data_IF_579614582718
#
_entry.id   IF_579614582718
#
_cell.length_a   1.000
_cell.length_b   1.000
_cell.length_c   1.000
_cell.angle_alpha   90.00
_cell.angle_beta   90.00
_cell.angle_gamma   90.00
#
_symmetry.space_group_name_H-M   'P 1'
#
loop_
_entity.id
_entity.type
_entity.pdbx_description
1 polymer ?
#
# COMPACT_ATOMS: atom_id res chain seq x y z
N UNK A 1 -23.32 -13.14 7.12
CA UNK A 1 -23.55 -12.34 5.76
C UNK A 1 -23.45 -10.64 5.68
N UNK A 2 -22.18 -10.44 5.46
CA UNK A 2 -22.20 -8.66 5.23
C UNK A 2 -23.08 -8.33 4.05
N UNK A 3 -24.18 -7.30 4.75
CA UNK A 3 -25.29 -6.53 3.72
C UNK A 3 -24.06 -6.12 2.66
N UNK A 4 -24.50 -6.23 1.35
CA UNK A 4 -23.82 -5.40 0.07
C UNK A 4 -24.67 -4.00 0.27
N UNK A 5 -24.02 -3.16 0.43
CA UNK A 5 -24.29 -1.40 0.76
C UNK A 5 -24.53 -1.32 -0.99
N UNK A 6 -25.62 -1.77 -1.52
CA UNK A 6 -25.87 -0.74 -3.08
C UNK A 6 -25.16 1.07 -2.92
N UNK A 7 -24.67 1.20 -3.51
CA UNK A 7 -24.50 2.56 -3.92
C UNK A 7 -23.04 2.94 -2.96
N UNK A 8 -21.80 2.41 -3.50
CA UNK A 8 -20.61 2.05 -3.15
C UNK A 8 -19.57 2.71 -4.70
N UNK A 9 -19.34 3.83 -4.25
CA UNK A 9 -19.04 4.55 -5.36
C UNK A 9 -17.29 4.07 -5.66
N UNK A 10 -16.72 3.36 -4.42
CA UNK A 10 -15.29 3.01 -4.43
C UNK A 10 -14.75 2.57 -2.86
N UNK A 11 -13.76 1.50 -2.69
CA UNK A 11 -13.81 0.96 -1.91
C UNK A 11 -12.66 1.35 -0.64
N UNK A 12 -12.50 1.97 0.41
CA UNK A 12 -11.32 3.06 0.76
C UNK A 12 -10.49 2.06 2.05
N UNK A 13 -9.39 1.98 2.19
CA UNK A 13 -8.78 1.30 3.37
C UNK A 13 -7.45 2.14 3.33
N UNK A 14 -6.62 1.99 4.30
CA UNK A 14 -5.39 2.56 5.09
C UNK A 14 -4.20 1.83 4.96
N UNK A 15 -3.41 1.94 4.38
CA UNK A 15 -1.89 0.97 4.75
C UNK A 15 -0.56 2.17 5.53
N UNK A 16 -0.08 1.31 6.61
CA UNK A 16 0.87 2.07 7.32
C UNK A 16 2.17 1.38 7.65
N UNK A 17 3.22 1.90 7.15
CA UNK A 17 4.77 1.33 7.43
C UNK A 17 5.68 2.58 7.83
N UNK A 18 6.39 2.01 9.00
CA UNK A 18 7.18 3.43 9.71
C UNK A 18 6.12 4.76 10.06
N UNK A 19 6.78 5.48 9.36
CA UNK A 19 5.96 6.68 9.38
C UNK A 19 5.16 6.92 8.11
N UNK A 20 5.13 6.40 7.17
CA UNK A 20 4.52 6.68 6.09
C UNK A 20 2.61 5.97 5.94
N UNK A 21 2.01 6.47 5.74
CA UNK A 21 0.63 6.62 5.84
C UNK A 21 0.47 6.66 4.32
N UNK A 22 -0.62 5.52 4.01
CA UNK A 22 -1.15 5.68 2.19
C UNK A 22 -2.39 5.38 2.67
N UNK A 23 -3.64 6.10 1.65
CA UNK A 23 -4.97 6.33 1.85
C UNK A 23 -4.74 5.42 0.46
N UNK A 24 -6.10 4.40 0.17
CA UNK A 24 -5.93 3.95 -1.07
C UNK A 24 -7.47 3.65 -1.39
N UNK A 25 -7.51 3.96 -2.23
CA UNK A 25 -9.42 4.09 -3.11
C UNK A 25 -9.28 2.97 -3.77
N UNK A 26 -9.75 2.31 -4.53
CA UNK A 26 -10.20 1.44 -5.51
C UNK A 26 -11.52 1.63 -5.97
N UNK A 27 -11.54 2.14 -7.18
CA UNK A 27 -12.74 2.47 -7.98
C UNK A 27 -13.23 1.19 -8.71
N UNK A 28 -14.36 0.43 -8.73
CA UNK A 28 -14.82 -0.01 -9.75
C UNK A 28 -15.23 0.50 -11.10
N UNK A 29 -14.15 0.08 -12.24
CA UNK A 29 -14.48 0.61 -13.31
C UNK A 29 -14.90 -0.40 -14.29
N UNK A 30 -15.82 0.16 -15.33
CA UNK A 30 -16.41 -1.27 -16.32
C UNK A 30 -14.99 -0.75 -17.44
N UNK A 31 -14.86 -1.66 -18.29
CA UNK A 31 -13.31 -2.02 -18.95
C UNK A 31 -13.54 -0.62 -20.40
N UNK A 32 -14.38 -0.54 -20.48
CA UNK A 32 -15.55 0.63 -21.52
C UNK A 32 -15.49 1.83 -20.93
N UNK A 33 -15.61 1.91 -19.65
CA UNK A 33 -16.28 3.82 -18.93
C UNK A 33 -15.06 3.81 -19.04
N UNK A 34 -14.48 5.27 -18.97
CA UNK A 34 -14.25 6.35 -18.02
C UNK A 34 -14.46 6.67 -16.95
N UNK A 35 -13.91 6.99 -15.98
CA UNK A 35 -14.62 7.67 -14.42
C UNK A 35 -13.49 8.94 -14.12
N UNK A 36 -14.37 9.98 -13.85
CA UNK A 36 -13.82 11.15 -13.62
C UNK A 36 -13.51 11.10 -11.94
N UNK A 37 -12.85 11.38 -11.38
CA UNK A 37 -12.38 11.26 -9.85
C UNK A 37 -11.49 12.33 -9.78
N UNK A 38 -12.49 13.79 -9.24
CA UNK A 38 -11.79 15.38 -9.22
C UNK A 38 -11.62 15.84 -10.62
N UNK A 39 -10.29 15.72 -10.99
CA UNK A 39 -9.23 16.59 -12.05
C UNK A 39 -8.82 14.97 -12.80
N UNK A 40 -9.02 13.37 -12.10
CA UNK A 40 -8.10 12.51 -12.99
C UNK A 40 -9.35 11.65 -13.75
N UNK A 41 -9.06 11.65 -15.18
CA UNK A 41 -9.73 10.22 -16.07
C UNK A 41 -8.75 9.23 -15.14
N UNK A 42 -9.83 8.42 -15.13
CA UNK A 42 -9.29 6.95 -14.33
C UNK A 42 -9.77 5.27 -15.43
N UNK A 43 -9.02 4.69 -15.45
CA UNK A 43 -9.51 3.69 -16.59
C UNK A 43 -8.88 2.34 -15.42
N UNK A 44 -9.91 1.32 -16.00
CA UNK A 44 -9.40 0.42 -15.23
C UNK A 44 -7.66 -0.69 -15.41
N UNK A 45 -7.47 -0.80 -14.51
CA UNK A 45 -6.22 -1.19 -14.52
C UNK A 45 -4.99 -0.17 -14.11
N UNK A 46 -5.09 1.53 -14.20
CA UNK A 46 -4.26 1.91 -13.63
C UNK A 46 -4.20 2.33 -12.20
N UNK A 47 -2.89 2.63 -11.81
CA UNK A 47 -2.64 3.04 -10.80
C UNK A 47 -2.15 4.32 -10.32
N UNK A 48 -2.42 5.12 -9.60
CA UNK A 48 -2.49 6.90 -9.69
C UNK A 48 -1.70 6.85 -7.87
N UNK A 49 -1.02 7.59 -7.79
CA UNK A 49 -0.06 7.91 -6.70
C UNK A 49 -0.11 9.44 -6.56
N UNK A 50 -0.50 10.19 -6.34
CA UNK A 50 -0.27 11.22 -5.32
C UNK A 50 -0.98 12.07 -7.16
N UNK A 51 -1.68 12.19 -7.45
CA UNK A 51 -2.23 12.70 -8.77
C UNK A 51 -1.59 12.43 -10.23
N UNK A 52 -0.26 11.54 -9.82
CA UNK A 52 0.28 10.90 -10.91
C UNK A 52 0.30 9.85 -11.21
N UNK A 53 0.74 9.13 -12.70
CA UNK A 53 0.86 7.79 -13.33
C UNK A 53 1.75 7.17 -12.57
N UNK A 54 1.62 5.72 -12.39
CA UNK A 54 2.74 4.57 -12.14
C UNK A 54 3.91 4.72 -12.86
N UNK A 55 3.35 4.88 -14.35
CA UNK A 55 4.58 5.27 -15.32
C UNK A 55 5.23 6.25 -14.76
N UNK A 56 4.76 7.81 -14.82
CA UNK A 56 5.61 8.89 -14.51
C UNK A 56 6.23 8.61 -13.44
N UNK A 57 5.94 7.99 -12.45
CA UNK A 57 6.76 7.81 -10.92
C UNK A 57 8.02 7.31 -11.20
N UNK A 58 9.04 8.12 -10.29
CA UNK A 58 10.53 7.77 -10.02
C UNK A 58 10.32 6.15 -9.48
N UNK A 59 10.07 4.88 -9.39
CA UNK A 59 10.15 4.29 -9.32
C UNK A 59 10.53 3.28 -9.89
N UNK A 60 11.95 2.39 -9.57
CA UNK A 60 12.17 1.32 -10.18
C UNK A 60 11.22 0.36 -10.51
N UNK A 61 11.76 -1.05 -11.81
CA UNK A 61 10.87 -1.55 -11.89
C UNK A 61 10.11 -2.69 -11.24
N UNK A 62 10.96 -3.03 -10.00
CA UNK A 62 10.85 -3.87 -8.97
C UNK A 62 9.64 -3.31 -8.36
N UNK A 63 9.66 -1.80 -8.29
CA UNK A 63 8.74 -1.26 -6.86
C UNK A 63 7.51 -1.39 -7.68
N UNK A 64 7.48 -0.78 -8.90
CA UNK A 64 6.10 -1.10 -9.47
C UNK A 64 5.42 -2.00 -9.67
N UNK A 65 6.08 -3.71 -9.78
CA UNK A 65 5.61 -5.02 -9.79
C UNK A 65 5.27 -5.43 -8.28
N UNK A 66 5.99 -4.88 -7.65
CA UNK A 66 5.71 -5.14 -6.29
C UNK A 66 4.74 -4.51 -5.55
N UNK A 67 3.91 -3.19 -6.02
CA UNK A 67 2.88 -2.43 -6.27
C UNK A 67 1.66 -3.05 -6.71
N UNK A 68 1.89 -3.48 -7.62
CA UNK A 68 1.29 -4.20 -8.26
C UNK A 68 0.44 -6.07 -7.61
N UNK A 69 1.62 -6.58 -7.05
CA UNK A 69 1.80 -7.74 -6.41
C UNK A 69 0.15 -8.15 -5.25
N UNK A 70 -0.61 -7.13 -5.06
CA UNK A 70 -1.92 -7.74 -4.60
C UNK A 70 -2.81 -7.91 -5.32
N UNK A 71 -2.75 -7.27 -6.65
CA UNK A 71 -3.49 -7.53 -7.65
C UNK A 71 -3.55 -8.84 -8.78
N UNK A 72 -2.11 -9.09 -8.87
CA UNK A 72 -1.93 -10.17 -9.49
C UNK A 72 -2.40 -11.33 -9.08
N UNK A 73 -2.20 -11.26 -7.37
CA UNK A 73 -2.52 -12.46 -6.40
C UNK A 73 -4.13 -12.84 -7.06
N UNK A 74 -4.67 -11.81 -6.84
CA UNK A 74 -5.93 -12.27 -6.23
C UNK A 74 -7.00 -11.89 -7.97
N UNK A 75 -6.04 -11.81 -9.09
CA UNK A 75 -6.46 -11.83 -10.60
C UNK A 75 -7.25 -10.72 -10.84
N UNK A 76 -7.17 -9.89 -10.08
CA UNK A 76 -8.16 -8.16 -10.45
C UNK A 76 -6.97 -7.06 -11.18
N UNK A 77 -6.66 -7.12 -11.76
CA UNK A 77 -5.47 -6.09 -12.20
C UNK A 77 -6.33 -5.05 -13.23
N UNK A 78 -7.06 -5.89 -14.04
CA UNK A 78 -7.86 -4.91 -15.21
C UNK A 78 -9.03 -4.74 -14.37
N UNK A 79 -9.65 -4.92 -13.00
CA UNK A 79 -10.74 -4.66 -12.76
C UNK A 79 -11.06 -3.73 -11.98
N UNK A 80 -9.96 -3.33 -11.45
CA UNK A 80 -10.20 -2.29 -10.40
C UNK A 80 -9.14 -1.04 -11.08
N UNK A 81 -9.69 0.49 -10.95
CA UNK A 81 -8.76 1.60 -10.63
C UNK A 81 -8.24 1.93 -9.41
N UNK A 82 -6.58 1.83 -9.26
CA UNK A 82 -6.71 2.14 -7.62
C UNK A 82 -6.12 4.01 -7.95
N UNK A 83 -6.30 4.58 -6.88
CA UNK A 83 -5.79 6.19 -6.70
C UNK A 83 -5.28 5.82 -5.04
N UNK A 84 -4.10 6.57 -4.73
CA UNK A 84 -3.34 6.62 -3.46
C UNK A 84 -3.00 7.60 -3.35
N UNK A 85 -2.95 7.71 -2.31
CA UNK A 85 -2.95 9.30 -1.33
C UNK A 85 -1.48 8.75 -0.70
N UNK A 86 -0.22 8.95 -0.38
CA UNK A 86 0.50 9.06 0.25
C UNK A 86 1.67 9.88 1.09
N UNK A 87 1.80 10.15 2.19
CA UNK A 87 2.22 11.10 2.91
C UNK A 87 3.20 10.37 3.86
N UNK A 88 4.49 10.99 4.53
CA UNK A 88 5.59 10.96 5.16
C UNK A 88 6.46 9.85 4.69
N UNK A 89 7.38 10.18 5.56
CA UNK A 89 8.70 8.49 5.86
C UNK A 89 9.21 8.67 4.01
N UNK A 90 9.80 7.41 3.92
CA UNK A 90 10.43 7.47 2.15
C UNK A 90 9.79 6.37 1.40
N UNK A 91 10.84 6.56 0.53
CA UNK A 91 10.27 5.71 -0.98
C UNK A 91 9.75 4.14 -0.87
N UNK A 92 10.63 3.77 0.06
CA UNK A 92 10.28 1.89 0.65
C UNK A 92 9.42 1.76 1.44
N UNK A 93 9.64 2.42 2.56
CA UNK A 93 8.26 2.62 3.57
C UNK A 93 7.18 3.19 2.88
N UNK A 94 6.89 4.25 2.17
CA UNK A 94 5.68 4.46 1.33
C UNK A 94 5.44 3.52 0.53
N UNK A 95 6.11 2.47 -0.57
CA UNK A 95 5.44 1.65 -0.96
C UNK A 95 5.09 0.34 -0.28
N UNK A 96 5.32 -0.16 0.80
CA UNK A 96 4.79 -1.17 1.84
C UNK A 96 3.60 -0.88 1.94
N UNK A 97 3.27 0.69 2.62
CA UNK A 97 2.11 1.17 2.96
C UNK A 97 1.31 1.32 1.86
N UNK A 98 1.57 1.41 0.48
CA UNK A 98 0.79 1.47 -0.60
C UNK A 98 0.02 0.21 -0.92
N UNK A 99 0.88 -1.04 -0.69
CA UNK A 99 0.73 -2.26 -0.99
C UNK A 99 -0.33 -2.96 0.13
N UNK A 100 0.57 -2.74 1.14
CA UNK A 100 -0.67 -2.74 2.64
C UNK A 100 -1.83 -2.58 2.46
N UNK A 101 -2.13 -0.84 2.13
CA UNK A 101 -3.97 -0.61 1.66
C UNK A 101 -4.16 -0.82 0.32
N UNK A 102 -4.02 -1.41 -0.21
CA UNK A 102 -4.29 -1.93 -1.37
C UNK A 102 -4.71 -3.12 -1.12
N UNK A 103 -4.19 -4.24 -0.33
CA UNK A 103 -4.34 -5.54 -0.04
C UNK A 103 -5.90 -5.46 1.15
N UNK A 104 -5.42 -4.75 2.00
CA UNK A 104 -6.89 -3.83 3.12
C UNK A 104 -8.42 -3.54 2.36
N UNK A 105 -7.91 -2.85 1.03
CA UNK A 105 -9.36 -2.37 0.74
C UNK A 105 -9.83 -3.44 -0.52
N UNK A 106 -8.97 -4.59 -0.95
CA UNK A 106 -9.41 -6.02 -1.63
C UNK A 106 -10.17 -6.67 -0.85
N UNK A 107 -9.79 -6.73 0.56
CA UNK A 107 -10.89 -7.68 1.75
C UNK A 107 -11.70 -7.00 1.90
N UNK A 108 -12.26 -5.36 1.69
CA UNK A 108 -13.56 -4.90 1.83
C UNK A 108 -14.06 -5.23 0.35
N UNK A 109 -13.64 -5.72 -0.31
CA UNK A 109 -14.42 -6.32 -1.60
C UNK A 109 -15.25 -7.78 -1.50
N UNK A 110 -14.46 -8.78 -1.19
CA UNK A 110 -14.67 -9.88 -1.16
C UNK A 110 -13.35 -10.48 -0.10
N UNK A 111 -13.85 -10.57 1.21
CA UNK A 111 -12.84 -11.19 2.61
C UNK A 111 -12.57 -12.84 2.43
N UNK A 112 -13.96 -13.25 1.76
CA UNK A 112 -14.07 -15.12 1.84
C UNK A 112 -12.77 -15.17 0.88
N UNK A 113 -13.02 -14.69 0.03
CA UNK A 113 -12.31 -15.70 -1.71
C UNK A 113 -10.62 -15.13 -1.50
N UNK A 114 -10.01 -13.46 -0.68
CA UNK A 114 -9.02 -12.83 -1.37
C UNK A 114 -7.86 -12.83 0.13
N UNK A 115 -9.01 -13.38 1.78
CA UNK A 115 -8.15 -13.23 2.95
C UNK A 115 -6.85 -14.68 2.36
N UNK A 116 -7.38 -16.05 2.13
CA UNK A 116 -6.21 -17.01 2.22
C UNK A 116 -5.34 -16.83 1.34
N UNK A 117 -5.00 -16.37 0.02
CA UNK A 117 -4.22 -15.72 -0.86
C UNK A 117 -3.19 -14.51 0.06
N UNK A 118 -4.13 -13.37 0.26
CA UNK A 118 -3.56 -11.93 0.96
C UNK A 118 -2.48 -12.64 2.29
N UNK A 119 -2.90 -13.27 2.92
CA UNK A 119 -2.38 -13.85 4.34
C UNK A 119 -1.31 -14.03 4.22
N UNK A 120 -1.52 -16.23 3.44
CA UNK A 120 -0.60 -16.65 2.99
C UNK A 120 0.65 -15.78 2.45
N UNK A 121 0.59 -14.82 2.27
CA UNK A 121 1.96 -13.86 0.95
C UNK A 121 2.10 -13.12 1.91
N UNK A 122 1.65 -12.77 3.24
CA UNK A 122 2.12 -11.66 4.11
C UNK A 122 1.79 -10.75 3.99
N UNK A 123 0.67 -9.70 3.45
CA UNK A 123 0.09 -8.77 2.55
C UNK A 123 -0.63 -7.96 3.56
N UNK A 124 -1.35 -8.41 4.67
CA UNK A 124 -1.93 -8.04 5.36
C UNK A 124 -1.61 -8.04 7.05
N UNK A 125 -0.34 -8.21 7.11
CA UNK A 125 0.08 -7.84 8.04
C UNK A 125 1.05 -6.72 8.33
N UNK A 126 0.96 -5.89 9.06
CA UNK A 126 1.77 -4.93 9.44
C UNK A 126 2.66 -5.00 9.77
N UNK A 127 4.10 -4.38 9.21
CA UNK A 127 5.01 -4.25 9.65
C UNK A 127 5.19 -3.75 10.96
N UNK A 128 5.64 -4.11 12.03
CA UNK A 128 5.83 -2.86 13.25
C UNK A 128 6.87 -2.76 13.21
N UNK A 129 8.04 -3.29 12.54
CA UNK A 129 9.65 -2.65 12.89
C UNK A 129 9.78 -1.71 12.97
N UNK A 130 9.79 -0.20 13.75
CA UNK A 130 10.36 1.03 13.60
C UNK A 130 11.65 0.81 14.01
N UNK A 131 12.19 2.10 13.95
CA UNK A 131 13.79 2.91 14.29
C UNK A 131 13.61 2.76 16.01
N UNK A 132 14.28 1.95 16.68
CA UNK A 132 14.76 1.76 17.95
C UNK A 132 15.51 2.96 18.39
N UNK A 133 14.96 3.66 19.17
CA UNK A 133 15.43 4.84 20.08
C UNK A 133 16.83 4.96 20.71
N UNK A 134 17.47 6.09 20.76
CA UNK A 134 19.16 6.17 21.11
C UNK A 134 18.80 6.19 22.68
N UNK A 135 19.65 5.05 23.31
CA UNK A 135 19.92 4.87 24.55
C UNK A 135 20.90 5.61 25.36
N UNK A 136 20.69 5.74 26.15
CA UNK A 136 21.75 7.09 27.11
C UNK A 136 22.62 6.20 27.44
N UNK A 137 24.00 6.05 27.17
CA UNK A 137 25.45 5.82 26.99
C UNK A 137 25.56 4.78 26.32
N UNK A 138 25.05 4.88 24.86
CA UNK A 138 25.32 3.87 24.03
C UNK A 138 26.17 4.53 22.95
N UNK A 139 26.79 4.14 22.14
CA UNK A 139 27.99 4.91 21.03
C UNK A 139 27.35 5.28 19.69
N UNK A 140 26.32 6.37 20.23
CA UNK A 140 25.46 7.10 19.05
C UNK A 140 24.45 5.94 18.50
N UNK A 141 24.05 4.73 18.40
CA UNK A 141 22.90 4.21 18.04
C UNK A 141 22.46 3.53 19.07
N UNK A 142 21.19 3.07 18.69
CA UNK A 142 20.24 2.87 19.71
C UNK A 142 21.31 1.21 20.61
N UNK A 143 21.50 0.62 19.62
CA UNK A 143 22.11 -1.04 20.24
C UNK A 143 23.90 -0.50 20.31
N UNK A 144 24.60 0.01 19.48
CA UNK A 144 25.77 0.37 19.12
C UNK A 144 26.52 0.33 21.06
N UNK A 145 27.82 -0.34 21.30
CA UNK A 145 28.07 -0.29 22.95
C UNK A 145 29.43 0.95 21.98
N UNK A 146 30.03 1.65 23.25
CA UNK A 146 31.14 2.30 23.03
C UNK A 146 32.21 1.44 23.56
N UNK A 147 33.08 1.65 22.58
CA UNK A 147 34.65 0.79 22.98
C UNK A 147 35.05 0.75 24.01
N UNK A 148 34.70 0.31 24.77
CA UNK A 148 36.07 0.33 25.94
C UNK A 148 37.05 -0.32 26.66
N UNK A 149 38.44 0.36 26.36
CA UNK A 149 39.27 -0.38 26.53
C UNK A 149 39.47 -1.12 27.98
N UNK A 150 40.37 -2.17 27.69
CA UNK A 150 40.05 -3.33 28.68
C UNK A 150 42.25 -3.12 28.79
N UNK A 151 42.09 -2.55 30.47
CA UNK A 151 43.16 -2.30 30.72
C UNK A 151 43.22 -3.01 32.18
#
# INVERSE_FOLDING_TARGET
MVKKAKNISYYEAVGRRKQSVARVRLYLVKKSEEKLVGKLKIKAGEIFINGKSIEETSFKTYKKKFLSLPLILTKNEDRFAVSIIVNGGGTTGQLDAMVHGIARALLIVDNEAYRPLLKANGLLTRDPRKKETRKVGTGGKARRMKQSPKR
#
